data_IF_121537209229
#
_entry.id   IF_121537209229
#
_cell.length_a   1.000
_cell.length_b   1.000
_cell.length_c   1.000
_cell.angle_alpha   90.00
_cell.angle_beta   90.00
_cell.angle_gamma   90.00
#
_symmetry.space_group_name_H-M   'P 1'
#
loop_
_entity.id
_entity.type
_entity.pdbx_description
1 polymer ?
#
# COMPACT_ATOMS: atom_id res chain seq x y z
N UNK A 1 60.23 -0.82 38.26
CA UNK A 1 60.55 0.58 37.35
C UNK A 1 59.70 -0.20 36.25
N UNK A 2 58.12 0.20 36.17
CA UNK A 2 57.51 1.36 36.63
C UNK A 2 57.91 2.80 35.36
N UNK A 3 57.06 3.34 34.53
CA UNK A 3 56.82 4.01 33.78
C UNK A 3 57.06 4.39 32.42
N UNK A 4 56.23 4.07 30.97
CA UNK A 4 55.32 4.60 30.97
C UNK A 4 55.47 6.50 31.13
N UNK A 5 54.24 7.15 29.83
CA UNK A 5 54.19 8.47 29.35
C UNK A 5 55.10 9.87 29.37
N UNK A 6 55.33 9.51 27.46
CA UNK A 6 55.83 10.77 27.30
C UNK A 6 55.56 10.54 25.45
N UNK A 7 54.50 10.17 25.20
CA UNK A 7 54.50 10.16 23.23
C UNK A 7 53.05 10.61 23.31
N UNK A 8 51.85 10.91 24.19
CA UNK A 8 51.20 11.73 23.62
C UNK A 8 51.02 13.53 23.55
N UNK A 9 50.82 14.07 22.57
CA UNK A 9 49.99 15.19 22.31
C UNK A 9 50.38 16.01 21.13
N UNK A 10 51.07 16.16 20.41
CA UNK A 10 51.53 16.67 18.94
C UNK A 10 51.85 16.01 17.73
N UNK A 11 50.41 16.10 17.24
CA UNK A 11 49.86 15.57 16.38
C UNK A 11 48.51 15.18 16.00
N UNK A 12 47.78 16.21 17.16
CA UNK A 12 46.69 16.17 16.68
C UNK A 12 46.33 17.44 15.21
N UNK A 13 47.04 18.17 14.56
CA UNK A 13 46.74 19.27 13.94
C UNK A 13 47.44 19.22 12.62
N UNK A 14 47.36 18.85 11.69
CA UNK A 14 47.75 18.57 10.53
C UNK A 14 46.64 18.05 9.29
N UNK A 15 45.22 17.19 10.01
CA UNK A 15 43.70 16.44 9.05
C UNK A 15 43.08 17.57 8.91
N UNK A 16 42.88 18.84 9.46
CA UNK A 16 41.88 19.90 10.11
C UNK A 16 42.39 21.14 8.77
N UNK A 17 42.57 20.96 7.80
CA UNK A 17 42.84 22.14 6.66
C UNK A 17 42.98 21.94 5.19
N UNK A 18 42.24 21.40 4.61
CA UNK A 18 42.29 21.40 2.87
C UNK A 18 40.74 20.80 2.38
N UNK A 19 39.02 21.29 2.77
CA UNK A 19 38.12 20.96 1.91
C UNK A 19 37.51 22.45 1.68
N UNK A 20 37.73 23.32 1.57
CA UNK A 20 36.48 24.41 0.97
C UNK A 20 36.85 24.92 -0.05
N UNK A 21 35.88 24.00 -1.03
CA UNK A 21 35.44 24.97 -2.37
C UNK A 21 34.25 24.01 -3.49
N UNK A 22 33.54 23.38 -2.84
CA UNK A 22 32.46 23.22 -4.12
C UNK A 22 31.04 24.09 -3.93
N UNK A 23 30.59 24.58 -4.94
CA UNK A 23 29.44 25.54 -4.24
C UNK A 23 28.57 24.57 -4.39
N UNK A 24 27.36 24.88 -3.65
CA UNK A 24 26.24 24.08 -3.07
C UNK A 24 24.92 24.37 -4.53
N UNK A 25 25.09 24.05 -5.48
CA UNK A 25 24.51 23.85 -6.44
C UNK A 25 23.80 23.27 -6.92
N UNK A 26 22.51 22.58 -6.72
CA UNK A 26 21.62 21.92 -7.45
C UNK A 26 21.50 20.30 -7.92
N UNK A 27 21.56 19.27 -6.65
CA UNK A 27 21.11 18.17 -7.11
C UNK A 27 20.46 17.56 -6.30
N UNK A 28 19.08 17.91 -6.28
CA UNK A 28 17.52 17.39 -5.76
C UNK A 28 17.91 16.03 -6.99
N UNK A 29 18.94 15.58 -6.74
CA UNK A 29 19.06 13.87 -7.32
C UNK A 29 18.03 13.39 -6.51
N UNK A 30 16.75 12.60 -7.24
CA UNK A 30 16.04 11.54 -6.53
C UNK A 30 16.69 10.48 -5.84
N UNK A 31 16.72 10.62 -5.18
CA UNK A 31 17.14 9.45 -4.30
C UNK A 31 16.20 7.70 -4.26
N UNK A 32 15.72 7.62 -5.48
CA UNK A 32 14.85 6.52 -5.73
C UNK A 32 14.69 5.92 -4.08
N UNK A 33 13.47 6.44 -3.42
CA UNK A 33 13.40 5.99 -2.45
C UNK A 33 13.45 4.62 -2.80
N UNK A 34 13.86 3.41 -1.80
CA UNK A 34 14.23 2.35 -1.47
C UNK A 34 12.87 2.19 -1.04
N UNK A 35 12.24 1.46 -1.98
CA UNK A 35 10.84 1.08 -1.91
C UNK A 35 10.51 -0.45 -0.30
N UNK A 36 10.98 -0.09 0.57
CA UNK A 36 10.96 -0.96 1.18
C UNK A 36 9.55 -1.64 1.54
N UNK A 37 9.56 -3.19 1.08
CA UNK A 37 8.47 -3.42 1.49
C UNK A 37 7.54 -3.35 2.56
N UNK A 38 6.66 -2.48 2.46
CA UNK A 38 5.53 -1.57 3.10
C UNK A 38 5.33 -2.94 4.30
N UNK A 39 5.19 -2.69 5.78
CA UNK A 39 4.48 -4.17 6.26
C UNK A 39 3.47 -3.57 5.88
N UNK A 40 2.58 -5.15 5.36
CA UNK A 40 1.03 -4.99 4.98
C UNK A 40 0.22 -4.85 6.32
N UNK A 41 0.83 -4.92 7.27
CA UNK A 41 0.09 -4.60 8.65
C UNK A 41 -0.57 -2.52 8.69
N UNK A 42 0.97 -2.09 8.40
CA UNK A 42 0.95 -0.80 8.49
C UNK A 42 0.26 -0.21 7.24
N UNK A 43 -0.12 -0.60 5.82
CA UNK A 43 -0.11 -0.19 4.78
C UNK A 43 -1.82 -0.60 5.07
N UNK A 44 -2.53 -1.24 5.87
CA UNK A 44 -4.04 -1.89 6.02
C UNK A 44 -4.05 -0.69 6.92
N UNK A 45 -3.88 -0.48 7.93
CA UNK A 45 -4.06 0.17 9.73
C UNK A 45 -3.92 1.41 8.83
N UNK A 46 -3.17 2.32 7.76
CA UNK A 46 -3.05 3.68 7.64
C UNK A 46 -4.04 3.97 6.40
N UNK A 47 -4.70 2.72 5.68
CA UNK A 47 -5.97 2.96 5.02
C UNK A 47 -7.21 3.03 5.49
N UNK A 48 -6.80 2.65 6.37
CA UNK A 48 -8.40 2.37 7.42
C UNK A 48 -8.47 3.27 7.88
N UNK A 49 -7.78 3.92 8.62
CA UNK A 49 -7.73 5.47 9.43
C UNK A 49 -8.04 6.63 8.40
N UNK A 50 -7.63 6.43 6.75
CA UNK A 50 -7.62 7.31 5.52
C UNK A 50 -9.10 7.41 5.62
N UNK A 51 -9.69 6.10 5.45
CA UNK A 51 -11.21 5.48 5.12
C UNK A 51 -12.23 6.59 6.59
N UNK A 52 -11.66 6.51 7.50
CA UNK A 52 -12.34 7.03 8.86
C UNK A 52 -12.40 8.67 8.80
N UNK A 53 -11.17 8.74 8.52
CA UNK A 53 -11.48 10.44 8.22
C UNK A 53 -11.84 11.38 7.26
N UNK A 54 -11.92 10.36 6.32
CA UNK A 54 -12.64 10.91 4.74
C UNK A 54 -11.62 11.30 4.11
N UNK A 55 -10.26 11.26 4.09
CA UNK A 55 -8.94 11.60 3.42
C UNK A 55 -8.62 10.80 2.19
N UNK A 56 -8.77 11.59 1.07
CA UNK A 56 -8.24 10.98 -0.08
C UNK A 56 -7.45 9.92 0.09
N UNK A 57 -7.70 8.40 -0.62
CA UNK A 57 -6.51 7.66 -1.05
C UNK A 57 -6.51 7.22 -2.07
N UNK A 58 -4.65 7.66 -2.49
CA UNK A 58 -4.17 7.45 -3.92
C UNK A 58 -4.44 6.16 -4.39
N UNK A 59 -4.84 6.18 -5.56
CA UNK A 59 -5.40 4.77 -6.06
C UNK A 59 -4.52 4.00 -6.60
N UNK A 60 -3.41 4.16 -6.82
CA UNK A 60 -2.14 2.51 -6.40
C UNK A 60 -2.16 2.46 -5.20
N UNK A 61 -2.03 3.08 -3.59
CA UNK A 61 -2.35 2.83 -2.34
C UNK A 61 -3.52 2.26 -2.45
N UNK A 62 -4.20 2.43 -2.94
CA UNK A 62 -6.06 1.49 -2.57
C UNK A 62 -5.81 0.31 -3.40
N UNK A 63 -5.05 0.12 -4.38
CA UNK A 63 -5.07 -0.56 -5.82
C UNK A 63 -4.11 -2.53 -4.82
N UNK A 64 -3.03 -1.50 -3.74
CA UNK A 64 -2.08 -2.40 -3.05
C UNK A 64 -3.00 -3.14 -1.57
N UNK A 65 -3.78 -2.34 -1.18
CA UNK A 65 -4.95 -2.69 0.03
C UNK A 65 -5.51 -3.88 -0.63
N UNK A 66 -6.41 -3.93 -1.91
CA UNK A 66 -6.88 -4.43 -2.56
C UNK A 66 -6.37 -5.78 -2.87
N UNK A 67 -5.41 -5.58 -3.48
CA UNK A 67 -4.59 -6.72 -3.43
C UNK A 67 -3.78 -7.82 -2.12
N UNK A 68 -3.79 -6.72 -1.30
CA UNK A 68 -3.23 -7.70 -0.07
C UNK A 68 -4.57 -8.13 0.36
N UNK A 69 -5.66 -7.87 0.56
CA UNK A 69 -6.96 -8.32 1.31
C UNK A 69 -7.33 -9.79 0.40
N UNK A 70 -7.10 -9.72 -1.08
CA UNK A 70 -7.47 -10.77 -1.82
C UNK A 70 -5.88 -11.97 -1.72
N UNK A 71 -5.26 -12.05 -1.30
CA UNK A 71 -4.01 -12.70 -1.56
C UNK A 71 -3.95 -14.05 -1.38
N UNK A 72 -5.14 -14.41 -0.24
CA UNK A 72 -5.33 -15.81 -0.02
C UNK A 72 -6.43 -16.46 -0.70
N UNK A 73 -7.55 -15.52 -1.23
CA UNK A 73 -8.72 -15.53 -1.88
C UNK A 73 -8.53 -16.23 -3.82
N UNK A 74 -8.91 -17.38 -3.40
CA UNK A 74 -8.23 -18.03 -5.10
C UNK A 74 -9.92 -18.12 -6.27
N UNK A 75 -10.59 -17.91 -5.64
CA UNK A 75 -12.75 -17.72 -5.31
C UNK A 75 -13.28 -16.83 -6.39
N UNK A 76 -13.81 -17.67 -7.32
CA UNK A 76 -14.79 -16.33 -8.20
C UNK A 76 -13.78 -15.67 -9.30
N UNK A 77 -14.80 -15.14 -10.52
CA UNK A 77 -14.27 -14.54 -11.75
C UNK A 77 -13.09 -13.75 -11.39
N UNK A 78 -12.08 -13.75 -12.29
CA UNK A 78 -11.09 -12.65 -12.56
C UNK A 78 -11.16 -11.35 -12.94
N UNK A 79 -10.72 -10.57 -12.69
CA UNK A 79 -10.78 -8.94 -12.96
C UNK A 79 -10.94 -9.44 -14.66
N UNK A 80 -12.13 -8.36 -15.33
CA UNK A 80 -12.29 -8.44 -16.82
C UNK A 80 -13.23 -9.58 -18.02
N UNK A 81 -13.06 -11.01 -16.71
CA UNK A 81 -13.21 -12.31 -16.87
C UNK A 81 -15.41 -12.01 -17.04
N UNK A 82 -16.11 -12.76 -17.55
CA UNK A 82 -17.40 -12.74 -17.65
C UNK A 82 -18.02 -13.27 -16.53
N UNK A 83 -19.09 -12.45 -15.73
CA UNK A 83 -19.22 -12.96 -15.30
C UNK A 83 -20.62 -14.14 -15.41
N UNK A 84 -20.26 -15.05 -14.66
CA UNK A 84 -21.37 -16.50 -14.33
C UNK A 84 -23.14 -15.66 -14.65
N UNK A 85 -23.49 -16.84 -15.83
CA UNK A 85 -25.15 -15.61 -16.26
C UNK A 85 -25.93 -16.76 -14.44
N UNK A 86 -27.03 -15.84 -14.01
CA UNK A 86 -27.70 -16.17 -13.42
C UNK A 86 -29.27 -16.12 -13.57
N UNK A 87 -30.32 -16.74 -12.44
CA UNK A 87 -31.32 -16.72 -12.40
C UNK A 87 -31.63 -16.86 -11.43
N UNK A 88 -32.24 -16.25 -10.60
CA UNK A 88 -32.09 -15.79 -8.54
C UNK A 88 -33.56 -15.45 -8.52
N UNK A 89 -34.25 -16.03 -7.53
CA UNK A 89 -35.83 -15.17 -6.66
C UNK A 89 -35.44 -14.54 -6.13
N UNK A 90 -36.02 -13.11 -6.21
CA UNK A 90 -35.88 -11.57 -5.72
C UNK A 90 -37.13 -12.32 -4.07
N UNK A 91 -37.16 -11.06 -3.15
CA UNK A 91 -37.55 -11.18 -1.90
C UNK A 91 -39.19 -11.70 -2.00
N UNK A 92 -39.86 -11.18 -3.13
CA UNK A 92 -41.35 -11.39 -3.73
C UNK A 92 -41.65 -12.97 -4.51
N UNK A 93 -40.37 -13.51 -4.86
CA UNK A 93 -40.38 -14.98 -5.26
C UNK A 93 -40.12 -14.52 -7.00
N UNK A 94 -40.18 -13.33 -7.53
CA UNK A 94 -39.98 -12.81 -9.21
C UNK A 94 -38.60 -13.34 -9.36
N UNK A 95 -38.58 -13.90 -10.32
CA UNK A 95 -37.14 -14.70 -10.83
C UNK A 95 -36.56 -13.43 -11.66
N UNK A 96 -35.30 -13.42 -11.07
CA UNK A 96 -34.76 -12.31 -12.18
C UNK A 96 -33.17 -12.81 -12.90
N UNK A 97 -33.16 -11.88 -14.03
CA UNK A 97 -31.70 -12.84 -14.58
C UNK A 97 -30.72 -11.66 -14.08
N UNK A 98 -29.35 -12.00 -14.64
CA UNK A 98 -28.45 -11.25 -14.45
C UNK A 98 -28.61 -9.83 -15.56
N UNK A 99 -29.36 -10.25 -16.67
CA UNK A 99 -29.75 -9.64 -17.70
C UNK A 99 -30.63 -8.22 -17.42
N UNK A 100 -31.21 -8.70 -16.10
CA UNK A 100 -32.58 -8.20 -15.95
C UNK A 100 -32.06 -7.13 -14.67
N UNK A 101 -31.17 -7.27 -14.22
CA UNK A 101 -30.13 -6.32 -12.98
C UNK A 101 -29.01 -5.35 -13.58
N UNK A 102 -28.43 -5.74 -14.96
CA UNK A 102 -27.50 -4.70 -15.04
C UNK A 102 -28.22 -3.80 -15.27
N UNK A 103 -27.52 -2.38 -15.15
CA UNK A 103 -27.43 -0.96 -15.74
C UNK A 103 -26.39 -0.76 -16.42
N UNK A 104 -26.78 0.61 -16.85
CA UNK A 104 -25.67 1.15 -17.92
C UNK A 104 -24.39 1.64 -17.47
N UNK A 105 -24.30 1.52 -16.07
CA UNK A 105 -23.27 2.05 -15.31
C UNK A 105 -22.62 0.70 -14.28
N UNK A 106 -23.46 -0.84 -15.03
CA UNK A 106 -23.09 -1.84 -14.29
C UNK A 106 -23.90 -2.11 -12.99
N UNK A 107 -23.60 -3.10 -12.58
CA UNK A 107 -23.74 -3.85 -11.23
C UNK A 107 -22.74 -3.99 -9.96
N UNK A 108 -23.64 -4.21 -8.71
CA UNK A 108 -22.66 -4.39 -7.96
C UNK A 108 -23.80 -5.41 -7.14
N UNK A 109 -22.89 -6.59 -7.14
CA UNK A 109 -23.07 -8.02 -6.61
C UNK A 109 -22.58 -8.42 -5.22
N UNK A 110 -23.54 -8.13 -4.36
CA UNK A 110 -22.70 -8.61 -3.15
C UNK A 110 -23.61 -9.80 -2.12
N UNK A 111 -22.29 -10.31 -1.94
CA UNK A 111 -23.07 -12.14 -1.18
C UNK A 111 -22.85 -11.74 -0.07
N UNK A 112 -23.72 -11.81 0.50
CA UNK A 112 -24.63 -11.89 2.13
C UNK A 112 -24.38 -12.83 2.80
N UNK A 113 -24.36 -13.54 3.83
CA UNK A 113 -24.48 -14.82 4.77
C UNK A 113 -25.54 -13.98 5.84
N UNK A 114 -26.66 -14.19 6.19
CA UNK A 114 -27.47 -13.83 7.33
C UNK A 114 -27.18 -15.05 8.11
N UNK A 115 -27.12 -14.62 9.50
CA UNK A 115 -26.69 -15.69 10.23
C UNK A 115 -28.21 -15.94 10.89
N UNK A 116 -29.42 -15.76 10.48
CA UNK A 116 -30.71 -15.95 10.70
C UNK A 116 -31.00 -17.74 10.09
N UNK A 117 -31.11 -18.45 11.79
CA UNK A 117 -32.17 -19.78 11.64
C UNK A 117 -33.60 -19.88 11.66
#
# INVERSE_FOLDING_TARGET
MLGSFWRAKIAFAVVLGLALLIPAGAAHGSAAQEDKPMDSTELINGILKKMGSGEKIDPAEFKRFVDLQNADLKTGPAVGSKVPDFALEDQSGRRLTLHDLMGPEGMLLVFTRSADW
#
